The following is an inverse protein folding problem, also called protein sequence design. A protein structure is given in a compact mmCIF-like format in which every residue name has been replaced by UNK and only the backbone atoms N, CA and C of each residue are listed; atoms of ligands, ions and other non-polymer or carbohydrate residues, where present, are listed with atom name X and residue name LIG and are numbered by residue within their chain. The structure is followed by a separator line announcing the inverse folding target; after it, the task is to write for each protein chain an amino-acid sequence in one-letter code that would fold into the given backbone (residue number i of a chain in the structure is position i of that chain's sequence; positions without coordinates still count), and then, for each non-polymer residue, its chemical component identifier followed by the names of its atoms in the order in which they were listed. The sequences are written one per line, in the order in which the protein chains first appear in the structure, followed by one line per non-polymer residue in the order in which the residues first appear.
data_IF_854600626721
#
_entry.id   IF_854600626721
#
_cell.length_a   1.000
_cell.length_b   1.000
_cell.length_c   1.000
_cell.angle_alpha   90.00
_cell.angle_beta   90.00
_cell.angle_gamma   90.00
#
_symmetry.space_group_name_H-M   'P 1'
#
loop_
_entity.id
_entity.type
_entity.pdbx_description
1 polymer ?
#
# COMPACT_ATOMS: atom_id res chain seq x y z
N UNK A 1 -27.47 4.81 3.60
CA UNK A 1 -26.14 4.28 2.29
C UNK A 1 -25.74 5.41 1.54
N UNK A 2 -25.57 6.42 2.60
CA UNK A 2 -25.44 8.09 2.44
C UNK A 2 -24.20 8.43 1.20
N UNK A 3 -22.86 7.30 1.50
CA UNK A 3 -21.69 7.30 0.78
C UNK A 3 -22.05 6.98 -0.75
N UNK A 4 -22.75 5.85 -0.74
CA UNK A 4 -23.15 5.16 -2.15
C UNK A 4 -23.85 6.84 -2.97
N UNK A 5 -25.01 7.18 -2.49
CA UNK A 5 -26.13 7.95 -2.71
C UNK A 5 -25.58 9.45 -2.83
N UNK A 6 -24.50 9.93 -2.18
CA UNK A 6 -23.62 10.99 -2.49
C UNK A 6 -22.79 10.82 -3.61
N UNK A 7 -22.46 9.97 -4.31
CA UNK A 7 -21.70 9.79 -5.28
C UNK A 7 -22.54 9.96 -6.59
N UNK A 8 -23.73 9.02 -6.50
CA UNK A 8 -24.93 9.46 -6.82
C UNK A 8 -25.70 11.24 -7.13
N UNK A 9 -25.64 11.65 -6.19
CA UNK A 9 -26.44 12.93 -6.18
C UNK A 9 -26.33 14.08 -7.60
N UNK A 10 -25.05 14.06 -8.33
CA UNK A 10 -25.00 14.94 -9.45
C UNK A 10 -25.88 13.89 -10.52
N UNK A 11 -25.70 13.09 -10.62
CA UNK A 11 -26.28 12.16 -12.02
C UNK A 11 -27.81 12.67 -11.79
N UNK A 12 -28.51 12.89 -13.14
CA UNK A 12 -29.77 12.98 -13.54
C UNK A 12 -30.43 11.03 -13.79
N UNK A 13 -29.60 10.43 -14.01
CA UNK A 13 -29.83 8.59 -13.99
C UNK A 13 -29.96 8.07 -12.62
N UNK A 14 -30.87 7.64 -11.94
CA UNK A 14 -30.85 7.11 -10.96
C UNK A 14 -30.20 6.11 -10.24
N UNK A 15 -29.82 6.09 -9.28
CA UNK A 15 -28.70 4.82 -8.59
C UNK A 15 -29.13 3.53 -8.60
N UNK A 16 -28.67 2.21 -9.13
CA UNK A 16 -29.34 1.01 -8.74
C UNK A 16 -28.39 0.14 -8.16
N UNK A 17 -29.25 -0.33 -7.03
CA UNK A 17 -28.63 -1.45 -6.37
C UNK A 17 -28.88 -2.84 -6.92
N UNK A 18 -27.80 -3.23 -7.65
CA UNK A 18 -28.16 -4.77 -8.25
C UNK A 18 -27.55 -5.82 -7.06
N UNK A 19 -28.57 -6.79 -7.02
CA UNK A 19 -28.62 -8.01 -6.26
C UNK A 19 -28.61 -9.24 -7.18
N UNK A 20 -27.77 -10.07 -7.55
CA UNK A 20 -28.05 -11.07 -8.18
C UNK A 20 -27.75 -12.55 -6.53
N UNK A 21 -28.70 -13.64 -6.92
CA UNK A 21 -28.39 -14.68 -6.25
C UNK A 21 -28.79 -15.88 -6.52
N UNK A 22 -27.44 -16.94 -6.77
CA UNK A 22 -26.97 -18.15 -7.25
C UNK A 22 -27.63 -18.90 -6.05
N UNK A 23 -28.27 -19.81 -6.27
CA UNK A 23 -28.33 -21.19 -5.34
C UNK A 23 -28.49 -22.44 -5.86
N UNK A 24 -27.70 -23.18 -4.94
CA UNK A 24 -28.04 -24.41 -5.98
C UNK A 24 -28.99 -25.40 -5.61
N UNK A 25 -29.54 -25.88 -6.27
CA UNK A 25 -31.09 -26.38 -7.28
C UNK A 25 -31.51 -27.39 -6.21
N UNK A 26 -29.98 -28.10 -5.59
CA UNK A 26 -30.55 -29.25 -4.75
C UNK A 26 -30.85 -28.52 -3.15
N UNK A 27 -30.93 -27.22 -3.12
CA UNK A 27 -31.14 -26.28 -1.85
C UNK A 27 -29.70 -26.84 -0.37
N UNK A 28 -28.70 -27.70 -0.76
CA UNK A 28 -27.93 -27.57 0.07
C UNK A 28 -26.56 -26.80 0.44
N UNK A 29 -26.90 -26.03 0.94
CA UNK A 29 -25.51 -25.04 0.84
C UNK A 29 -24.21 -25.40 1.87
N UNK A 30 -23.20 -25.85 1.69
CA UNK A 30 -22.22 -25.61 2.35
C UNK A 30 -21.56 -24.32 2.69
N UNK A 31 -21.45 -23.37 1.61
CA UNK A 31 -20.13 -21.88 1.65
C UNK A 31 -21.31 -21.23 1.19
N UNK A 32 -21.68 -20.19 1.39
CA UNK A 32 -21.86 -18.79 1.00
C UNK A 32 -20.70 -17.69 0.99
N UNK A 33 -20.95 -17.54 -0.08
CA UNK A 33 -20.26 -16.18 -0.98
C UNK A 33 -20.48 -15.03 -1.55
N UNK A 34 -19.93 -14.05 -0.83
CA UNK A 34 -20.54 -12.76 -1.85
C UNK A 34 -19.28 -12.17 -2.75
N UNK A 35 -20.21 -11.42 -3.78
CA UNK A 35 -18.99 -11.08 -4.56
C UNK A 35 -19.45 -10.07 -4.78
N UNK A 36 -18.60 -8.75 -4.25
CA UNK A 36 -19.11 -7.29 -4.63
C UNK A 36 -18.44 -6.24 -6.11
N UNK A 37 -19.10 -5.76 -6.32
CA UNK A 37 -18.39 -4.88 -7.76
C UNK A 37 -18.82 -3.50 -7.42
N UNK A 38 -18.03 -2.67 -7.46
CA UNK A 38 -17.95 -1.33 -7.96
C UNK A 38 -18.37 -0.94 -9.19
N UNK A 39 -19.58 -0.47 -9.61
CA UNK A 39 -20.50 -0.09 -10.88
C UNK A 39 -21.00 1.21 -11.27
N UNK A 40 -19.66 1.87 -11.40
CA UNK A 40 -19.45 3.35 -11.49
C UNK A 40 -19.41 3.65 -12.87
N UNK A 41 -20.34 3.92 -13.71
CA UNK A 41 -21.22 3.72 -15.15
C UNK A 41 -20.82 4.87 -16.16
N UNK A 42 -20.35 6.04 -15.17
CA UNK A 42 -19.31 6.95 -15.77
C UNK A 42 -19.01 7.65 -14.54
N UNK A 43 -17.35 7.92 -14.89
CA UNK A 43 -16.99 9.03 -13.61
C UNK A 43 -16.18 10.45 -14.35
N UNK A 44 -16.38 11.27 -14.32
CA UNK A 44 -16.66 12.47 -14.61
C UNK A 44 -15.40 13.39 -13.43
N UNK A 45 -15.16 12.61 -12.31
CA UNK A 45 -14.50 13.05 -11.35
C UNK A 45 -15.40 14.01 -10.36
N UNK A 46 -16.46 14.77 -10.17
CA UNK A 46 -17.56 15.74 -10.16
C UNK A 46 -17.00 16.84 -10.20
N UNK A 47 -16.45 17.46 -9.29
CA UNK A 47 -15.99 18.97 -9.12
C UNK A 47 -14.54 18.86 -9.17
N UNK A 48 -13.61 17.88 -9.22
CA UNK A 48 -12.29 17.66 -9.74
C UNK A 48 -12.21 16.85 -10.89
N UNK A 49 -12.88 17.61 -11.75
CA UNK A 49 -13.04 17.41 -13.45
C UNK A 49 -11.56 16.42 -13.49
N UNK A 50 -11.78 15.07 -14.25
CA UNK A 50 -10.69 14.27 -14.74
C UNK A 50 -9.92 14.57 -16.00
N UNK A 51 -9.80 15.99 -16.08
CA UNK A 51 -9.08 16.34 -17.36
C UNK A 51 -7.48 16.98 -16.87
N UNK A 52 -6.53 16.12 -16.35
CA UNK A 52 -5.31 16.40 -15.90
C UNK A 52 -4.38 15.56 -17.19
N UNK A 53 -3.11 15.77 -17.21
CA UNK A 53 -2.40 14.92 -17.85
C UNK A 53 -2.23 13.20 -17.12
N UNK A 54 -2.78 12.32 -18.59
CA UNK A 54 -2.85 10.81 -17.57
C UNK A 54 -4.30 10.92 -17.50
N UNK A 55 -4.99 11.27 -17.70
CA UNK A 55 -6.50 11.22 -17.49
C UNK A 55 -7.45 11.40 -18.98
N UNK A 56 -7.64 10.14 -19.38
CA UNK A 56 -8.78 9.94 -20.11
C UNK A 56 -10.30 9.94 -19.64
N UNK A 57 -10.79 10.89 -20.07
CA UNK A 57 -12.63 11.19 -19.50
C UNK A 57 -13.56 10.27 -20.34
N UNK A 58 -12.74 9.86 -21.77
CA UNK A 58 -13.76 9.31 -22.61
C UNK A 58 -13.26 7.95 -22.04
N UNK A 59 -12.24 6.92 -21.29
CA UNK A 59 -12.09 6.44 -21.23
C UNK A 59 -13.09 5.59 -19.48
N UNK A 60 -13.65 6.75 -18.80
CA UNK A 60 -14.04 6.40 -17.81
C UNK A 60 -15.30 5.88 -17.45
N UNK A 61 -16.14 5.58 -18.82
CA UNK A 61 -17.13 4.70 -18.69
C UNK A 61 -16.08 3.04 -17.84
N UNK A 62 -14.93 2.40 -18.02
CA UNK A 62 -14.26 1.63 -17.80
C UNK A 62 -14.21 1.38 -16.32
N UNK A 63 -14.47 2.69 -15.34
CA UNK A 63 -14.47 2.49 -13.73
C UNK A 63 -15.53 1.38 -13.49
N UNK A 64 -16.59 1.29 -14.14
CA UNK A 64 -17.26 -0.13 -14.10
C UNK A 64 -16.85 -1.40 -14.18
N UNK A 65 -15.58 -1.47 -14.31
CA UNK A 65 -14.81 -2.83 -14.73
C UNK A 65 -14.85 -3.50 -13.72
N UNK A 66 -15.23 -3.26 -12.25
CA UNK A 66 -15.64 -4.33 -10.98
C UNK A 66 -16.71 -4.92 -11.36
N UNK A 67 -18.25 -4.18 -11.56
CA UNK A 67 -19.37 -4.41 -11.68
C UNK A 67 -19.15 -5.61 -13.03
N UNK A 68 -18.39 -5.69 -14.34
CA UNK A 68 -17.76 -6.16 -15.06
C UNK A 68 -17.82 -7.69 -15.20
N UNK A 69 -16.77 -7.65 -14.22
CA UNK A 69 -16.22 -8.61 -13.84
C UNK A 69 -17.25 -9.59 -12.22
N UNK A 70 -17.80 -9.17 -11.94
CA UNK A 70 -19.18 -9.47 -10.91
C UNK A 70 -20.37 -10.31 -11.57
N UNK A 71 -20.46 -9.75 -12.72
CA UNK A 71 -21.74 -10.21 -14.08
C UNK A 71 -21.32 -11.01 -14.97
N UNK A 72 -19.68 -11.07 -15.14
CA UNK A 72 -19.28 -12.30 -15.78
C UNK A 72 -18.66 -13.38 -15.16
N UNK A 73 -18.57 -13.56 -13.74
CA UNK A 73 -18.65 -14.13 -12.62
C UNK A 73 -20.02 -15.03 -12.30
N UNK A 74 -21.26 -14.07 -12.16
CA UNK A 74 -22.62 -14.57 -12.00
C UNK A 74 -22.82 -15.47 -13.47
N UNK A 75 -22.65 -15.14 -14.74
CA UNK A 75 -22.70 -15.54 -16.03
C UNK A 75 -22.38 -16.85 -15.99
N UNK A 76 -20.45 -17.03 -15.50
CA UNK A 76 -19.93 -17.99 -15.54
C UNK A 76 -20.24 -19.30 -14.65
N UNK A 77 -21.21 -19.02 -13.43
CA UNK A 77 -21.62 -19.74 -12.17
C UNK A 77 -22.38 -20.18 -12.95
N UNK A 78 -23.42 -19.14 -13.03
CA UNK A 78 -24.78 -19.69 -13.26
C UNK A 78 -24.51 -20.61 -14.53
N UNK A 79 -23.68 -20.55 -15.32
CA UNK A 79 -23.42 -22.02 -16.64
C UNK A 79 -22.78 -23.28 -15.67
N UNK A 80 -22.09 -23.55 -14.94
CA UNK A 80 -21.38 -24.33 -14.14
C UNK A 80 -22.46 -24.96 -13.65
N UNK A 81 -22.69 -24.28 -12.60
CA UNK A 81 -23.98 -24.42 -11.36
C UNK A 81 -23.19 -25.29 -10.52
N UNK A 82 -22.31 -25.11 -9.97
CA UNK A 82 -21.49 -26.17 -8.37
C UNK A 82 -22.16 -26.15 -7.94
N UNK A 83 -22.28 -27.31 -7.36
CA UNK A 83 -23.29 -27.94 -5.63
C UNK A 83 -22.63 -27.46 -4.68
N UNK A 84 -23.18 -27.06 -3.64
CA UNK A 84 -22.88 -26.58 -2.44
C UNK A 84 -23.09 -25.49 -1.80
N UNK A 85 -22.92 -24.58 -2.95
CA UNK A 85 -22.70 -23.30 -2.85
C UNK A 85 -23.81 -21.90 -2.81
N UNK A 86 -23.88 -21.07 -2.39
CA UNK A 86 -24.80 -19.89 -2.93
C UNK A 86 -23.83 -18.78 -2.63
N UNK A 87 -24.07 -17.97 -3.90
CA UNK A 87 -23.20 -16.57 -4.34
C UNK A 87 -24.04 -15.75 -4.60
N UNK A 88 -23.86 -14.75 -3.40
CA UNK A 88 -24.82 -12.97 -3.73
C UNK A 88 -23.26 -12.30 -4.72
N UNK A 89 -23.86 -11.99 -5.39
CA UNK A 89 -23.11 -10.84 -6.38
C UNK A 89 -24.02 -9.19 -6.41
N UNK A 90 -23.29 -8.36 -6.31
CA UNK A 90 -23.24 -7.13 -5.46
C UNK A 90 -23.14 -6.36 -6.11
N UNK A 91 -23.79 -5.25 -6.95
CA UNK A 91 -23.32 -3.66 -7.55
C UNK A 91 -24.39 -3.03 -7.12
N UNK A 92 -23.22 -1.69 -6.82
CA UNK A 92 -23.66 -0.02 -6.81
C UNK A 92 -23.32 0.40 -7.90
N UNK A 93 -24.73 0.57 -8.66
CA UNK A 93 -24.19 1.31 -9.96
C UNK A 93 -24.83 2.39 -9.74
N UNK A 94 -24.17 3.35 -10.31
CA UNK A 94 -24.68 4.89 -10.57
C UNK A 94 -23.41 5.61 -11.32
N UNK A 95 -23.76 6.86 -11.61
CA UNK A 95 -22.40 7.94 -12.11
C UNK A 95 -22.06 8.83 -11.26
N UNK A 96 -21.03 8.97 -10.95
CA UNK A 96 -20.08 10.58 -10.93
C UNK A 96 -20.34 11.42 -11.74
N UNK A 97 -21.12 12.57 -11.86
CA UNK A 97 -21.32 13.23 -12.10
C UNK A 97 -20.61 14.37 -12.01
N UNK A 98 -20.70 15.75 -12.71
CA UNK A 98 -20.93 17.34 -12.00
C UNK A 98 -22.27 17.89 -12.11
N UNK A 99 -23.01 18.56 -11.03
CA UNK A 99 -24.17 19.24 -11.16
C UNK A 99 -24.09 19.98 -9.99
N UNK A 100 -25.60 21.28 -9.76
CA UNK A 100 -25.23 22.07 -8.47
C UNK A 100 -25.47 21.11 -7.49
N UNK A 101 -26.36 19.98 -7.19
CA UNK A 101 -27.04 19.18 -6.32
C UNK A 101 -25.94 17.47 -6.03
N UNK A 102 -24.54 17.82 -6.66
CA UNK A 102 -22.95 16.93 -6.32
C UNK A 102 -22.64 17.19 -5.22
N UNK A 103 -22.32 16.06 -4.25
CA UNK A 103 -21.25 16.44 -3.34
C UNK A 103 -20.07 17.03 -3.64
N UNK A 104 -19.70 17.88 -2.73
CA UNK A 104 -18.54 18.75 -3.01
C UNK A 104 -17.29 18.34 -2.35
N UNK A 105 -16.46 18.84 -2.76
CA UNK A 105 -14.81 18.12 -2.34
C UNK A 105 -15.00 18.59 -0.61
N UNK A 106 -14.57 17.83 0.54
CA UNK A 106 -14.70 18.26 1.84
C UNK A 106 -15.78 17.80 2.04
N UNK A 107 -17.37 17.94 1.33
CA UNK A 107 -18.44 16.88 2.00
C UNK A 107 -18.44 16.05 2.82
N UNK A 108 -18.69 16.33 4.35
CA UNK A 108 -19.17 14.74 5.12
C UNK A 108 -20.04 14.07 4.96
N UNK A 109 -19.82 12.66 4.43
CA UNK A 109 -21.20 11.95 4.10
C UNK A 109 -21.17 10.66 4.70
N UNK A 110 -22.42 10.31 5.56
CA UNK A 110 -22.56 9.30 6.96
C UNK A 110 -22.65 7.77 6.31
N UNK A 111 -21.85 6.97 6.54
CA UNK A 111 -22.01 5.58 5.62
C UNK A 111 -23.03 4.93 6.33
N UNK A 112 -23.48 3.87 5.62
CA UNK A 112 -24.79 2.79 6.20
C UNK A 112 -24.66 2.68 7.95
N UNK A 113 -22.78 2.18 8.53
CA UNK A 113 -22.47 1.50 9.27
C UNK A 113 -22.12 3.11 10.67
N UNK A 114 -22.65 3.96 10.22
CA UNK A 114 -22.83 5.14 11.02
C UNK A 114 -21.74 6.19 11.69
N UNK A 115 -20.71 5.29 9.94
CA UNK A 115 -19.01 6.27 10.08
C UNK A 115 -19.44 7.30 9.12
N UNK A 116 -18.82 8.46 9.36
CA UNK A 116 -18.74 9.61 8.55
C UNK A 116 -16.96 9.32 7.82
N UNK A 117 -17.83 9.56 6.16
CA UNK A 117 -16.03 9.86 5.17
C UNK A 117 -16.31 11.24 4.84
N UNK A 118 -15.11 12.09 4.80
CA UNK A 118 -14.98 13.08 3.97
C UNK A 118 -14.69 12.99 2.45
N UNK A 119 -15.49 13.47 1.79
CA UNK A 119 -14.89 13.44 0.07
C UNK A 119 -13.66 14.16 -0.39
N UNK A 120 -12.35 13.19 -0.24
CA UNK A 120 -11.13 13.78 -1.07
C UNK A 120 -11.43 13.76 -2.27
N UNK A 121 -11.82 14.10 -3.10
CA UNK A 121 -11.32 14.26 -4.87
C UNK A 121 -10.02 14.41 -5.23
N UNK A 122 -9.21 14.63 -4.50
CA UNK A 122 -7.91 14.40 -5.05
C UNK A 122 -7.18 13.26 -5.13
N UNK A 123 -6.09 12.33 -6.15
CA UNK A 123 -5.55 11.62 -5.78
C UNK A 123 -4.32 12.25 -5.77
N UNK A 124 -3.96 11.69 -4.28
CA UNK A 124 -2.57 12.19 -3.44
C UNK A 124 -1.02 10.59 -3.44
N UNK A 125 -0.40 11.56 -3.68
CA UNK A 125 0.45 10.68 -4.10
C UNK A 125 1.08 9.94 -2.62
N UNK A 126 0.98 8.92 -2.24
CA UNK A 126 1.24 8.07 -1.34
C UNK A 126 2.39 6.83 -1.43
N UNK A 127 2.94 6.46 -0.33
CA UNK A 127 4.03 5.56 -0.09
C UNK A 127 3.67 4.18 0.75
N UNK A 128 4.01 3.48 0.55
CA UNK A 128 3.64 1.82 1.08
C UNK A 128 5.08 1.88 2.35
N UNK A 129 4.95 1.53 3.02
CA UNK A 129 6.11 1.33 4.14
C UNK A 129 5.80 -0.19 4.72
N UNK A 130 7.08 -0.90 4.62
CA UNK A 130 7.13 -2.28 5.29
C UNK A 130 6.76 -2.48 6.40
N UNK A 131 5.83 -3.46 6.59
CA UNK A 131 5.03 -3.56 8.23
C UNK A 131 4.09 -2.85 8.65
N UNK A 132 3.87 -1.52 7.58
CA UNK A 132 2.54 -0.35 7.84
C UNK A 132 1.20 -1.38 7.18
N UNK A 133 0.64 -1.15 7.22
CA UNK A 133 -0.56 -1.54 6.79
C UNK A 133 -1.86 -0.98 6.23
N UNK A 134 -1.31 0.16 6.32
CA UNK A 134 -1.90 1.63 5.61
C UNK A 134 -0.63 2.32 4.20
N UNK A 135 -1.58 2.78 3.10
CA UNK A 135 -0.65 3.88 2.07
C UNK A 135 -0.61 4.88 3.17
N UNK A 136 0.61 5.25 3.04
CA UNK A 136 1.29 6.79 4.13
C UNK A 136 1.54 8.05 3.03
N UNK A 137 0.55 9.21 3.19
CA UNK A 137 0.68 10.30 2.07
C UNK A 137 2.41 10.72 2.17
N UNK A 138 2.89 10.82 0.91
CA UNK A 138 4.46 11.36 0.60
C UNK A 138 4.81 12.36 1.85
N UNK A 139 4.43 13.53 2.17
CA UNK A 139 3.97 14.40 2.71
C UNK A 139 4.38 14.19 4.16
N UNK A 140 3.63 13.28 4.77
CA UNK A 140 3.65 12.97 6.35
C UNK A 140 4.85 11.62 6.10
N UNK A 141 5.47 11.31 5.21
CA UNK A 141 6.54 10.71 5.44
C UNK A 141 7.91 11.94 5.32
N UNK A 142 7.99 12.45 4.56
CA UNK A 142 9.22 13.96 4.61
C UNK A 142 8.86 14.35 6.29
N UNK A 143 7.84 14.49 6.57
CA UNK A 143 7.93 15.15 8.09
C UNK A 143 8.34 14.35 9.41
N UNK A 144 8.32 12.55 9.07
CA UNK A 144 8.17 11.63 9.88
C UNK A 144 10.06 11.81 9.86
N UNK A 145 10.18 11.81 8.74
CA UNK A 145 11.91 12.39 8.12
C UNK A 145 12.74 13.19 8.58
N UNK A 146 12.10 14.40 9.37
CA UNK A 146 12.07 15.32 9.49
C UNK A 146 12.58 16.88 8.93
N UNK A 147 11.70 16.24 7.78
CA UNK A 147 11.59 18.04 6.85
C UNK A 147 9.80 18.29 7.17
N UNK A 148 9.91 19.14 8.15
CA UNK A 148 8.66 19.90 8.73
C UNK A 148 8.14 20.61 7.87
N UNK A 149 8.71 21.79 7.49
CA UNK A 149 8.52 22.82 6.28
C UNK A 149 8.26 22.28 4.98
N UNK A 150 7.00 23.07 4.38
CA UNK A 150 5.88 22.56 2.80
C UNK A 150 7.24 22.88 1.93
N UNK A 151 7.77 24.15 2.44
CA UNK A 151 8.72 24.78 1.26
C UNK A 151 10.16 23.39 1.22
N UNK A 152 10.40 23.43 2.31
CA UNK A 152 11.39 22.55 2.50
C UNK A 152 11.51 20.75 1.48
N UNK A 153 10.13 20.19 1.84
CA UNK A 153 9.63 19.24 1.57
C UNK A 153 9.38 19.51 -0.13
N UNK A 154 9.08 20.53 -0.86
CA UNK A 154 8.39 20.60 -2.00
C UNK A 154 9.72 20.80 -2.88
N UNK A 155 11.34 21.61 -2.02
CA UNK A 155 12.49 21.43 -2.59
C UNK A 155 13.09 20.81 -2.97
N UNK A 156 12.70 19.15 -2.08
CA UNK A 156 13.62 18.04 -2.64
C UNK A 156 12.50 16.71 -3.91
N UNK A 157 10.88 17.68 -4.40
CA UNK A 157 10.63 16.98 -4.71
C UNK A 157 10.59 17.70 -6.34
N UNK A 158 10.34 19.08 -6.47
CA UNK A 158 9.98 20.14 -7.25
C UNK A 158 11.27 20.79 -7.34
N UNK A 159 12.31 21.06 -8.49
CA UNK A 159 13.62 21.79 -8.18
C UNK A 159 13.39 23.28 -9.08
N UNK A 160 12.37 23.21 -9.53
CA UNK A 160 11.87 24.54 -10.01
C UNK A 160 10.28 24.86 -9.90
N UNK A 161 10.30 26.11 -8.53
CA UNK A 161 8.83 26.24 -8.17
C UNK A 161 8.28 27.19 -9.21
N UNK A 162 8.58 27.62 -10.08
CA UNK A 162 7.64 28.00 -11.40
C UNK A 162 7.31 26.99 -12.31
N UNK A 163 7.04 25.66 -11.97
CA UNK A 163 6.51 24.22 -12.62
C UNK A 163 4.79 24.31 -12.25
N UNK A 164 4.10 24.82 -12.28
CA UNK A 164 2.38 25.06 -11.82
C UNK A 164 2.44 23.44 -12.33
N UNK A 165 2.45 23.19 -13.49
CA UNK A 165 2.05 21.82 -13.76
C UNK A 165 2.18 20.52 -12.64
N UNK A 166 3.39 20.14 -11.76
CA UNK A 166 3.97 19.37 -11.25
C UNK A 166 3.21 20.43 -9.72
N UNK A 167 3.68 21.09 -9.25
CA UNK A 167 2.90 21.75 -8.26
C UNK A 167 1.69 21.57 -8.08
N UNK A 168 0.89 21.50 -9.21
CA UNK A 168 -0.76 20.83 -8.97
C UNK A 168 -0.71 19.82 -8.70
N UNK A 169 0.00 18.64 -9.05
CA UNK A 169 0.01 17.59 -8.97
C UNK A 169 0.21 17.10 -7.45
N UNK A 170 0.76 18.46 -6.56
CA UNK A 170 1.63 17.85 -5.57
C UNK A 170 0.24 18.38 -4.35
N UNK A 171 -0.34 19.54 -5.04
CA UNK A 171 -1.13 20.29 -3.75
C UNK A 171 -2.44 19.39 -3.23
N UNK A 172 -2.97 18.38 -3.59
CA UNK A 172 -4.17 17.20 -2.73
C UNK A 172 -2.69 16.57 -1.82
N UNK A 173 -1.47 16.51 -2.20
CA UNK A 173 -1.16 15.82 -1.10
C UNK A 173 -0.16 16.39 0.06
N UNK A 174 -0.72 17.84 -0.06
CA UNK A 174 0.05 18.79 0.42
C UNK A 174 -1.21 18.80 1.57
N UNK A 175 -2.50 19.23 1.05
CA UNK A 175 -3.68 19.16 1.84
C UNK A 175 -4.37 18.12 2.38
N UNK A 176 -4.26 16.95 2.36
CA UNK A 176 -4.21 15.47 2.68
C UNK A 176 -3.57 15.76 4.36
N UNK A 177 -2.14 16.25 4.06
CA UNK A 177 -1.19 16.37 5.36
C UNK A 177 -1.54 17.52 6.06
N UNK A 178 -2.42 18.17 6.17
CA UNK A 178 -1.95 19.63 6.90
C UNK A 178 -2.51 19.26 8.18
N UNK A 179 -3.55 18.34 8.22
CA UNK A 179 -3.57 18.35 10.12
C UNK A 179 -2.18 17.93 10.60
N UNK A 180 -1.38 17.03 9.90
CA UNK A 180 -0.17 16.84 10.49
C UNK A 180 1.46 17.55 10.47
N UNK A 181 1.52 18.29 11.28
CA UNK A 181 1.89 19.45 11.02
C UNK A 181 3.46 19.54 11.82
N UNK A 182 3.43 18.36 12.90
CA UNK A 182 4.75 17.56 13.38
C UNK A 182 5.61 16.40 13.38
N UNK A 183 6.86 16.07 13.28
CA UNK A 183 7.20 15.70 13.36
C UNK A 183 7.18 14.13 14.28
N UNK A 184 6.76 14.58 15.58
CA UNK A 184 6.44 13.78 16.18
C UNK A 184 5.13 12.61 15.83
N UNK A 185 4.39 13.86 15.62
CA UNK A 185 2.35 13.50 14.93
C UNK A 185 2.40 12.62 14.13
N UNK A 186 3.51 12.84 13.09
CA UNK A 186 4.04 12.20 11.54
C UNK A 186 4.04 10.76 11.91
N UNK A 187 5.32 10.80 12.66
CA UNK A 187 5.23 9.51 13.25
C UNK A 187 4.98 8.86 14.07
N UNK A 188 3.99 8.94 14.75
CA UNK A 188 2.64 8.66 15.60
C UNK A 188 1.63 8.04 14.85
N UNK A 189 1.55 8.49 13.56
CA UNK A 189 0.46 8.60 12.35
C UNK A 189 1.24 7.15 12.12
N UNK A 190 2.30 7.06 11.30
CA UNK A 190 3.12 6.22 10.76
C UNK A 190 2.75 4.76 11.98
N UNK A 191 2.78 4.77 13.04
CA UNK A 191 3.05 3.70 14.18
C UNK A 191 1.71 3.25 14.49
N UNK A 192 0.47 4.06 14.62
CA UNK A 192 -0.57 3.40 14.19
C UNK A 192 -1.18 2.20 13.40
N UNK A 193 -0.45 2.59 12.44
CA UNK A 193 -1.18 2.12 11.43
C UNK A 193 -0.27 0.49 11.03
N UNK A 194 0.71 0.52 11.71
CA UNK A 194 1.89 -0.80 11.97
C UNK A 194 1.66 -1.58 13.29
N UNK A 195 1.41 -0.60 14.84
CA UNK A 195 1.38 -1.25 15.62
C UNK A 195 0.20 -1.99 16.47
N UNK A 196 0.09 -3.00 16.91
CA UNK A 196 -1.19 -3.55 17.45
C UNK A 196 -1.57 -2.80 18.44
N UNK A 197 -3.33 -2.97 18.53
CA UNK A 197 -4.04 -2.20 19.31
C UNK A 197 -3.70 -1.97 20.89
N UNK A 198 -4.14 -0.85 21.03
CA UNK A 198 -3.55 -0.63 22.89
C UNK A 198 -1.92 -0.35 23.00
N UNK A 199 -0.96 -0.04 22.07
CA UNK A 199 0.87 0.67 22.62
C UNK A 199 0.22 1.85 22.86
N UNK A 200 1.49 2.38 23.23
CA UNK A 200 1.38 3.95 23.90
C UNK A 200 1.99 4.76 23.10
N UNK A 201 1.86 5.99 23.30
CA UNK A 201 2.23 6.91 21.70
C UNK A 201 3.75 6.80 21.98
N UNK A 202 4.36 6.67 23.13
CA UNK A 202 5.97 6.99 22.71
C UNK A 202 6.29 5.40 21.87
N UNK A 203 5.68 4.44 22.04
CA UNK A 203 5.84 3.39 21.50
C UNK A 203 5.81 2.99 20.17
N UNK A 204 4.54 3.27 20.01
CA UNK A 204 3.98 3.86 18.11
C UNK A 204 5.46 4.46 17.75
N UNK A 205 5.87 5.57 18.27
CA UNK A 205 6.72 6.97 17.75
C UNK A 205 8.29 5.88 17.60
N UNK A 206 8.45 5.27 18.74
CA UNK A 206 10.20 4.34 18.67
C UNK A 206 9.90 3.52 17.34
N UNK A 207 8.52 2.62 17.19
CA UNK A 207 8.19 1.87 16.20
C UNK A 207 8.38 2.56 14.66
N UNK A 208 8.16 3.46 14.37
CA UNK A 208 7.76 4.08 13.62
C UNK A 208 9.54 4.58 12.85
N UNK A 209 9.95 5.61 13.81
CA UNK A 209 11.59 5.97 13.82
C UNK A 209 12.36 4.27 13.10
N UNK A 210 12.13 3.29 13.87
CA UNK A 210 12.88 1.91 13.76
C UNK A 210 12.39 1.71 12.25
N UNK A 211 11.10 1.75 11.87
CA UNK A 211 11.37 1.57 10.74
C UNK A 211 11.85 2.06 9.13
N UNK A 212 11.30 3.37 9.74
CA UNK A 212 12.06 4.40 8.54
C UNK A 212 13.83 4.59 8.64
N UNK A 213 14.15 3.66 9.84
CA UNK A 213 15.54 3.72 9.95
C UNK A 213 16.33 2.32 9.35
N UNK A 214 15.47 1.24 9.65
CA UNK A 214 15.84 0.17 9.06
C UNK A 214 15.63 -0.35 7.70
N UNK A 215 14.03 -0.33 7.50
CA UNK A 215 13.31 -0.53 6.20
C UNK A 215 13.44 -0.01 5.17
N UNK A 216 12.72 1.59 5.49
CA UNK A 216 12.70 2.37 4.34
C UNK A 216 14.36 3.26 3.80
N UNK A 217 14.30 2.38 2.60
CA UNK A 217 15.57 3.16 1.35
C UNK A 217 16.95 1.91 1.57
N UNK A 218 17.52 1.10 1.45
CA UNK A 218 18.76 1.06 1.52
C UNK A 218 20.34 2.10 1.35
N UNK A 219 19.42 3.44 1.99
CA UNK A 219 21.08 4.51 1.98
C UNK A 219 21.59 4.56 3.37
N UNK A 220 21.78 3.53 4.12
CA UNK A 220 22.57 3.47 5.65
C UNK A 220 21.25 3.78 6.37
N UNK A 221 22.13 3.39 7.66
CA UNK A 221 21.18 3.21 8.99
C UNK A 221 21.51 4.74 9.07
N UNK A 222 20.54 5.55 10.29
CA UNK A 222 20.67 7.08 10.37
C UNK A 222 21.19 8.30 9.58
N UNK A 223 20.68 7.52 8.49
CA UNK A 223 20.83 8.75 7.37
C UNK A 223 19.36 9.62 6.21
N UNK A 224 19.11 10.11 7.65
CA UNK A 224 17.76 10.42 7.31
C UNK A 224 17.25 11.73 6.16
N UNK A 225 18.41 12.50 6.48
CA UNK A 225 18.28 13.67 5.39
C UNK A 225 18.76 12.80 3.81
N UNK A 226 19.53 11.89 3.87
CA UNK A 226 20.17 11.35 2.35
C UNK A 226 18.83 10.45 1.95
N UNK A 227 17.80 9.46 3.01
CA UNK A 227 16.38 9.17 2.41
C UNK A 227 15.71 9.93 2.05
N UNK A 228 15.17 11.35 2.41
CA UNK A 228 14.53 11.74 2.24
C UNK A 228 14.83 12.47 1.07
N UNK A 229 16.18 13.08 0.54
CA UNK A 229 16.77 13.43 -1.03
C UNK A 229 16.35 12.22 -1.75
N UNK A 230 16.68 11.19 -1.55
CA UNK A 230 16.26 10.04 -2.41
C UNK A 230 15.06 9.74 -2.63
N UNK A 231 13.89 9.69 -1.31
CA UNK A 231 12.45 9.54 -1.46
C UNK A 231 11.79 11.03 -2.46
N UNK A 232 12.54 12.02 -1.92
CA UNK A 232 12.27 13.08 -3.16
C UNK A 232 12.43 12.91 -4.47
N UNK A 233 13.79 12.67 -4.23
CA UNK A 233 13.90 12.25 -6.71
C UNK A 233 13.22 11.20 -6.99
N UNK A 234 12.66 9.88 -6.46
CA UNK A 234 11.74 9.07 -6.77
C UNK A 234 10.65 9.46 -7.02
N UNK A 235 10.25 10.90 -6.13
CA UNK A 235 8.64 10.71 -6.41
C UNK A 235 9.15 12.37 -7.39
N UNK A 236 9.96 12.88 -7.53
CA UNK A 236 10.14 13.97 -8.56
C UNK A 236 10.26 12.83 -10.36
N UNK A 237 10.91 11.51 -10.35
CA UNK A 237 10.84 10.68 -11.39
C UNK A 237 9.12 10.51 -11.66
N UNK A 238 8.60 10.31 -10.76
CA UNK A 238 7.29 9.89 -10.94
C UNK A 238 6.30 10.65 -11.34
N UNK A 239 6.33 12.21 -11.00
CA UNK A 239 5.89 13.42 -11.77
C UNK A 239 6.34 13.39 -12.80
N UNK A 240 7.17 13.29 -12.91
CA UNK A 240 7.94 13.72 -14.58
C UNK A 240 7.74 12.66 -15.92
N UNK A 241 6.95 11.72 -15.36
CA UNK A 241 6.55 10.35 -16.22
C UNK A 241 5.24 10.39 -15.77
N UNK A 242 4.47 11.01 -14.95
CA UNK A 242 3.18 11.60 -15.40
C UNK A 242 2.70 12.52 -15.44
N UNK A 243 3.78 13.40 -16.32
CA UNK A 243 3.49 14.78 -16.74
C UNK A 243 3.84 14.59 -18.43
N UNK A 244 4.12 13.38 -18.37
CA UNK A 244 4.84 13.22 -19.88
C UNK A 244 6.36 13.86 -20.76
N UNK A 245 6.96 14.06 -18.96
CA UNK A 245 8.25 14.62 -20.09
C UNK A 245 9.61 13.91 -19.94
N UNK A 246 9.21 12.71 -19.12
CA UNK A 246 9.88 11.45 -19.18
C UNK A 246 8.94 9.99 -19.55
N UNK A 247 10.02 9.62 -20.58
CA UNK A 247 9.33 7.94 -20.92
C UNK A 247 9.33 7.43 -19.57
N UNK A 248 8.33 6.11 -19.56
CA UNK A 248 8.41 5.05 -18.88
C UNK A 248 10.05 4.42 -19.31
N UNK A 249 10.54 3.42 -17.62
CA UNK A 249 11.40 2.80 -18.11
C UNK A 249 11.46 1.56 -18.18
N UNK A 250 11.93 0.99 -19.75
CA UNK A 250 11.99 -0.31 -19.66
C UNK A 250 12.38 -1.57 -18.91
N UNK A 251 11.38 -1.69 -18.38
CA UNK A 251 11.80 -2.91 -17.49
C UNK A 251 12.77 -4.47 -17.69
N UNK A 252 12.69 -4.86 -18.98
CA UNK A 252 13.32 -5.53 -19.88
C UNK A 252 14.39 -5.19 -20.19
N UNK A 253 15.01 -4.16 -20.30
CA UNK A 253 15.84 -3.42 -20.91
C UNK A 253 17.25 -4.19 -20.06
N UNK A 254 18.06 -4.70 -20.17
CA UNK A 254 19.36 -5.87 -20.06
C UNK A 254 20.39 -4.65 -18.90
N UNK A 255 20.23 -3.55 -18.79
CA UNK A 255 20.96 -2.50 -18.07
C UNK A 255 20.21 -2.34 -16.69
N UNK A 256 19.37 -2.50 -16.55
CA UNK A 256 18.20 -2.63 -15.40
C UNK A 256 18.26 -4.45 -15.06
N UNK A 257 18.48 -5.65 -15.64
CA UNK A 257 18.66 -6.72 -15.55
C UNK A 257 20.32 -6.79 -14.26
N UNK A 258 19.76 -7.73 -13.38
CA UNK A 258 21.27 -8.40 -12.58
C UNK A 258 21.22 -9.98 -12.36
N UNK A 259 22.10 -10.38 -12.69
CA UNK A 259 22.67 -11.72 -13.08
C UNK A 259 22.88 -12.35 -11.46
N UNK A 260 21.67 -13.19 -10.51
CA UNK A 260 22.81 -13.62 -9.34
C UNK A 260 23.01 -14.22 -9.82
N UNK A 261 24.78 -14.61 -9.34
CA UNK A 261 25.71 -15.95 -9.65
C UNK A 261 25.46 -16.84 -8.63
N UNK A 262 26.45 -18.21 -9.05
CA UNK A 262 26.80 -18.94 -7.86
C UNK A 262 27.14 -18.66 -6.41
N UNK A 263 28.71 -17.43 -6.50
CA UNK A 263 29.13 -16.78 -6.03
C UNK A 263 27.98 -16.22 -4.76
N UNK A 264 27.66 -15.07 -4.73
CA UNK A 264 26.00 -14.25 -4.04
C UNK A 264 25.26 -15.33 -3.76
N UNK A 265 24.36 -16.09 -4.39
CA UNK A 265 24.01 -17.03 -3.77
C UNK A 265 24.65 -18.21 -2.75
N UNK A 266 25.46 -18.45 -2.79
CA UNK A 266 26.50 -19.36 -1.91
C UNK A 266 26.81 -18.43 -0.80
N UNK A 267 27.05 -16.91 -0.87
CA UNK A 267 27.67 -16.41 -0.06
C UNK A 267 26.08 -15.85 1.05
N UNK A 268 25.10 -15.88 0.39
CA UNK A 268 23.66 -15.65 1.11
C UNK A 268 23.38 -16.56 1.81
N UNK A 269 23.18 -17.59 1.15
CA UNK A 269 22.85 -19.27 1.92
C UNK A 269 23.70 -19.48 3.67
N UNK A 270 25.03 -19.12 3.24
CA UNK A 270 26.31 -19.43 4.14
C UNK A 270 26.01 -18.49 5.18
N UNK A 271 25.98 -16.63 4.61
CA UNK A 271 25.37 -15.86 6.07
C UNK A 271 24.38 -16.23 6.42
N UNK A 272 23.48 -17.22 6.01
CA UNK A 272 21.98 -17.70 6.98
C UNK A 272 22.66 -18.65 7.86
N UNK A 273 23.10 -19.52 7.61
CA UNK A 273 23.56 -20.72 8.04
C UNK A 273 24.33 -20.62 9.25
N UNK A 274 25.33 -19.18 8.92
CA UNK A 274 26.22 -19.02 10.30
C UNK A 274 25.68 -18.13 10.97
N UNK A 275 24.77 -17.16 10.29
CA UNK A 275 24.29 -16.87 11.69
C UNK A 275 22.86 -17.47 12.53
N UNK A 276 22.48 -18.74 12.09
CA UNK A 276 21.61 -19.87 12.78
C UNK A 276 22.93 -20.63 13.51
N UNK A 277 24.06 -20.93 13.25
CA UNK A 277 24.49 -21.24 14.22
C UNK A 277 25.38 -20.41 15.32
N UNK A 278 25.97 -18.64 15.23
CA UNK A 278 26.12 -17.81 16.11
C UNK A 278 24.62 -17.72 17.27
N UNK A 279 23.31 -17.80 16.25
CA UNK A 279 22.14 -17.72 17.61
C UNK A 279 22.48 -19.00 18.38
N UNK A 280 22.25 -19.88 17.83
CA UNK A 280 22.77 -21.42 18.87
C UNK A 280 23.69 -21.21 19.78
N UNK A 281 25.19 -21.16 19.06
CA UNK A 281 25.96 -21.04 20.48
C UNK A 281 25.79 -20.07 21.47
N UNK A 282 25.18 -18.96 20.88
CA UNK A 282 24.56 -17.57 21.98
C UNK A 282 23.34 -18.33 23.16
N UNK A 283 22.87 -18.98 22.35
CA UNK A 283 21.18 -19.61 23.46
C UNK A 283 21.91 -21.00 24.18
N UNK A 284 22.92 -21.67 23.97
CA UNK A 284 23.77 -22.62 24.84
C UNK A 284 24.47 -21.92 25.49
N UNK A 285 25.54 -20.64 25.69
CA UNK A 285 26.16 -20.20 26.44
C UNK A 285 25.23 -18.98 27.54
N UNK A 286 24.35 -18.46 26.70
CA UNK A 286 23.13 -17.78 28.05
C UNK A 286 22.34 -19.29 29.29
N UNK A 287 22.51 -20.14 28.55
CA UNK A 287 22.01 -21.38 29.46
C UNK A 287 22.88 -22.28 30.65
N UNK A 288 24.11 -22.16 30.29
CA UNK A 288 25.10 -22.41 31.03
C UNK A 288 25.17 -21.08 31.95
N UNK A 289 25.58 -19.66 31.63
CA UNK A 289 25.17 -18.58 32.52
C UNK A 289 24.73 -18.87 33.37
N UNK A 290 22.99 -18.81 33.14
CA UNK A 290 21.71 -19.06 33.46
C UNK A 290 21.60 -20.61 34.79
N UNK A 291 22.15 -21.57 34.80
CA UNK A 291 22.88 -22.24 35.45
C UNK A 291 24.18 -22.80 36.31
N UNK A 292 24.65 -21.63 35.82
CA UNK A 292 25.75 -21.68 36.82
C UNK A 292 26.81 -22.78 36.39
N UNK A 293 26.52 -23.75 35.28
CA UNK A 293 27.58 -24.20 34.22
C UNK A 293 29.04 -23.22 33.72
N UNK A 294 29.84 -23.96 33.83
CA UNK A 294 30.83 -24.43 32.83
C UNK A 294 30.68 -24.31 31.20
N UNK A 295 31.20 -23.45 30.57
CA UNK A 295 30.73 -23.38 29.22
C UNK A 295 31.92 -24.42 28.42
N UNK A 296 30.84 -25.31 27.99
CA UNK A 296 32.07 -26.35 26.93
C UNK A 296 31.18 -25.66 25.52
N UNK A 297 32.43 -24.93 25.09
CA UNK A 297 32.45 -24.73 23.44
C UNK A 297 32.64 -25.92 22.71
N UNK A 298 33.00 -27.03 23.11
CA UNK A 298 32.44 -28.10 22.01
C UNK A 298 31.69 -28.78 21.44
N UNK A 299 30.59 -28.69 22.79
CA UNK A 299 29.09 -28.75 22.59
C UNK A 299 28.32 -27.65 22.30
N UNK A 300 29.03 -26.59 22.13
CA UNK A 300 27.92 -25.01 21.98
C UNK A 300 28.23 -25.43 20.24
N UNK A 301 29.19 -25.41 19.80
CA UNK A 301 29.42 -25.74 18.14
C UNK A 301 28.59 -26.56 17.59
N UNK A 302 28.11 -26.60 16.85
CA UNK A 302 27.09 -27.74 16.06
C UNK A 302 27.68 -27.52 14.92
N UNK A 303 28.97 -27.78 14.34
CA UNK A 303 28.99 -27.91 12.99
C UNK A 303 27.96 -28.23 11.99
N UNK A 304 27.19 -29.49 12.08
CA UNK A 304 25.92 -30.15 11.25
C UNK A 304 25.54 -28.77 11.06
N UNK A 305 24.89 -27.92 11.83
CA UNK A 305 23.96 -26.54 11.33
C UNK A 305 24.68 -26.38 10.07
N UNK A 306 25.81 -25.88 9.56
CA UNK A 306 26.37 -25.30 8.00
C UNK A 306 26.49 -26.51 7.31
N UNK A 307 27.12 -28.06 7.52
CA UNK A 307 27.15 -29.11 6.59
C UNK A 307 25.56 -29.20 5.82
N UNK A 308 25.34 -30.01 7.04
CA UNK A 308 23.49 -30.27 6.94
C UNK A 308 22.19 -29.06 5.96
N UNK A 309 22.89 -27.94 6.57
CA UNK A 309 21.96 -26.83 6.17
C UNK A 309 22.30 -26.89 4.23
N UNK A 310 23.87 -26.56 3.90
CA UNK A 310 24.20 -26.56 2.35
C UNK A 310 24.20 -27.51 1.93
N UNK A 311 24.26 -28.92 2.15
CA UNK A 311 24.04 -30.20 1.56
C UNK A 311 22.37 -30.34 1.02
N UNK A 312 21.74 -29.60 2.20
CA UNK A 312 20.01 -29.72 2.24
C UNK A 312 19.87 -28.64 1.04
N UNK A 313 19.79 -27.31 0.94
CA UNK A 313 19.60 -26.66 0.00
C UNK A 313 20.16 -26.29 -0.98
N UNK A 314 21.46 -26.89 -1.59
CA UNK A 314 21.82 -27.75 -2.59
C UNK A 314 21.36 -28.84 -3.24
N UNK A 315 20.99 -30.02 -2.56
CA UNK A 315 20.34 -31.05 -3.12
C UNK A 315 18.85 -30.84 -3.39
N UNK A 316 17.78 -29.55 -2.74
CA UNK A 316 16.89 -29.40 -3.02
C UNK A 316 16.17 -28.13 -3.79
N UNK A 317 17.16 -27.43 -4.17
CA UNK A 317 16.81 -25.84 -4.20
C UNK A 317 16.02 -25.29 -3.10
N UNK A 318 15.85 -25.35 -1.92
CA UNK A 318 15.34 -24.72 -1.30
C UNK A 318 16.17 -23.84 -0.07
#
# INVERSE_FOLDING_TARGET
MGSYLGVAAASANPPHFIHLCYKPTDGNVKRKLAIVGKGLTFDSGGYNIKTGPGYSIELMKFDMGGSAAVFGAAKALGQIKPPGVEVHFIVAACENMISGTGMRTGDIVTASNGKTIEGSSGQYVCATLPYIRANIPIIIVFRALGFVADKGILEHICYDFSDTQMMELLRPSLEEAFVIQNQQVALDYIGKHGATVGVTREKRIKYAKEILQKEMLRVGELCETKKAYYFGYIIHRLLMCALSRRAEDDRDHYGNKRLDLAGPLLGGLFRMLFRKLTRDVRSYMQKCVDNGKEVNFQFAIKAKTVTSGLKYSLATGN
#
